data_IF_894350571614
#
_entry.id   IF_894350571614
#
_cell.length_a   1.000
_cell.length_b   1.000
_cell.length_c   1.000
_cell.angle_alpha   90.00
_cell.angle_beta   90.00
_cell.angle_gamma   90.00
#
_symmetry.space_group_name_H-M   'P 1'
#
loop_
_entity.id
_entity.type
_entity.pdbx_description
1 polymer ?
#
# COMPACT_ATOMS: atom_id res chain seq x y z
N UNK A 1 -1.28 -81.21 -0.52
CA UNK A 1 -2.73 -80.80 -1.25
C UNK A 1 -3.67 -80.49 -0.35
N UNK A 2 -4.00 -79.37 0.04
CA UNK A 2 -4.38 -78.19 -0.39
C UNK A 2 -4.07 -76.78 0.36
N UNK A 3 -4.51 -75.80 -0.70
CA UNK A 3 -3.47 -74.48 0.16
C UNK A 3 -4.83 -73.19 0.06
N UNK A 4 -4.65 -72.23 0.48
CA UNK A 4 -4.46 -71.02 1.77
C UNK A 4 -6.04 -69.99 2.10
N UNK A 5 -6.45 -69.61 2.41
CA UNK A 5 -6.88 -68.14 2.46
C UNK A 5 -6.61 -67.09 3.81
N UNK A 6 -5.80 -66.08 3.66
CA UNK A 6 -6.27 -64.87 3.16
C UNK A 6 -7.42 -63.85 3.78
N UNK A 7 -6.62 -62.51 4.17
CA UNK A 7 -7.63 -61.21 4.38
C UNK A 7 -8.41 -60.96 5.84
N UNK A 8 -8.89 -60.23 6.00
CA UNK A 8 -8.83 -59.16 5.78
C UNK A 8 -9.00 -57.83 6.98
N UNK A 9 -8.39 -56.76 6.93
CA UNK A 9 -8.82 -55.22 7.32
C UNK A 9 -10.07 -55.46 8.90
N UNK A 10 -9.46 -54.70 9.93
CA UNK A 10 -10.36 -53.15 10.03
C UNK A 10 -10.39 -52.80 11.20
N UNK A 11 -10.00 -51.43 11.00
CA UNK A 11 -9.29 -50.06 11.51
C UNK A 11 -10.74 -50.23 12.66
N UNK A 12 -10.47 -49.50 13.71
CA UNK A 12 -11.12 -48.27 13.80
C UNK A 12 -12.04 -48.16 15.21
N UNK A 13 -11.57 -47.02 16.30
CA UNK A 13 -12.77 -47.36 17.79
C UNK A 13 -12.36 -46.71 18.59
N UNK A 14 -11.02 -45.32 18.62
CA UNK A 14 -11.29 -44.94 20.01
C UNK A 14 -12.07 -44.36 20.64
N UNK A 15 -11.96 -44.76 22.41
CA UNK A 15 -13.04 -45.16 23.36
C UNK A 15 -13.31 -43.54 23.77
N UNK A 16 -14.67 -43.15 23.82
CA UNK A 16 -14.87 -41.86 24.55
C UNK A 16 -14.66 -42.10 26.10
N UNK A 17 -14.39 -40.97 26.62
CA UNK A 17 -14.25 -41.34 28.15
C UNK A 17 -14.63 -40.06 28.78
N UNK A 18 -15.70 -39.59 29.39
CA UNK A 18 -16.51 -38.01 29.98
C UNK A 18 -16.17 -38.32 31.02
N UNK A 19 -15.57 -37.37 31.37
CA UNK A 19 -14.52 -36.65 32.46
C UNK A 19 -14.52 -35.60 32.66
N UNK A 20 -15.52 -35.20 33.57
CA UNK A 20 -15.61 -33.71 34.33
C UNK A 20 -15.34 -32.72 35.24
N UNK A 21 -15.12 -31.63 34.96
CA UNK A 21 -15.14 -30.29 35.79
C UNK A 21 -13.91 -29.84 36.74
N UNK A 22 -13.59 -28.98 36.56
CA UNK A 22 -13.31 -27.86 37.52
C UNK A 22 -13.35 -26.23 37.26
N UNK A 23 -14.15 -25.21 37.56
CA UNK A 23 -14.47 -24.27 36.85
C UNK A 23 -13.31 -23.28 37.48
N UNK A 24 -12.87 -22.30 37.42
CA UNK A 24 -12.74 -20.39 38.32
C UNK A 24 -13.97 -19.80 37.56
N UNK A 25 -14.70 -19.04 38.57
CA UNK A 25 -15.45 -17.86 38.29
C UNK A 25 -14.50 -16.74 38.51
N UNK A 26 -14.56 -15.80 37.45
CA UNK A 26 -14.30 -14.50 37.28
C UNK A 26 -15.54 -13.38 36.62
N UNK A 27 -16.21 -12.79 37.62
CA UNK A 27 -17.18 -11.64 36.96
C UNK A 27 -16.44 -10.47 36.05
N UNK A 28 -17.71 -10.29 35.12
CA UNK A 28 -17.07 -9.15 34.31
C UNK A 28 -17.75 -8.01 34.93
N UNK A 29 -17.45 -6.67 34.89
CA UNK A 29 -17.67 -5.30 35.35
C UNK A 29 -16.92 -3.69 34.58
N UNK A 30 -18.24 -3.63 33.52
CA UNK A 30 -17.67 -2.64 32.81
C UNK A 30 -17.46 -1.41 33.81
N UNK A 31 -17.35 -0.15 32.58
CA UNK A 31 -16.87 1.50 33.30
C UNK A 31 -18.04 2.09 33.51
N UNK A 32 -17.54 3.25 34.74
CA UNK A 32 -18.34 4.34 35.48
C UNK A 32 -17.83 4.97 35.84
N UNK A 33 -17.85 6.29 35.36
CA UNK A 33 -17.73 7.46 35.38
C UNK A 33 -18.28 8.21 36.89
N UNK A 34 -17.15 9.24 37.57
CA UNK A 34 -17.72 10.30 38.35
C UNK A 34 -16.80 11.27 38.73
N UNK A 35 -16.67 12.12 38.31
CA UNK A 35 -16.76 13.38 39.28
C UNK A 35 -15.78 13.71 40.62
N UNK A 36 -15.55 15.14 40.96
CA UNK A 36 -15.76 16.66 40.23
C UNK A 36 -14.39 17.04 41.16
N UNK A 37 -13.59 18.01 40.68
CA UNK A 37 -14.49 19.90 40.84
C UNK A 37 -12.86 20.86 40.34
N UNK A 38 -13.66 21.63 39.40
CA UNK A 38 -14.27 23.00 39.15
C UNK A 38 -13.17 23.82 39.59
N UNK A 39 -13.34 24.55 38.54
CA UNK A 39 -13.26 26.44 38.62
C UNK A 39 -13.03 26.82 37.65
N UNK A 40 -13.92 27.61 36.65
CA UNK A 40 -13.63 28.38 35.92
C UNK A 40 -14.74 30.07 36.73
N UNK A 41 -14.61 31.11 36.48
CA UNK A 41 -14.29 31.50 34.88
C UNK A 41 -13.65 32.91 35.00
N UNK A 42 -13.22 33.55 33.71
CA UNK A 42 -13.32 35.46 33.59
C UNK A 42 -13.43 35.08 31.99
N UNK A 43 -14.12 35.46 31.82
CA UNK A 43 -14.37 36.26 29.79
C UNK A 43 -14.27 38.16 30.48
N UNK A 44 -13.45 38.45 29.16
CA UNK A 44 -13.65 39.83 29.08
C UNK A 44 -12.71 39.67 27.70
N UNK A 45 -13.00 39.74 25.92
CA UNK A 45 -13.93 40.87 25.64
C UNK A 45 -12.62 42.21 24.96
N UNK A 46 -12.79 41.82 23.85
CA UNK A 46 -12.60 43.20 22.66
C UNK A 46 -11.24 43.80 23.10
N UNK A 47 -10.73 44.36 22.20
CA UNK A 47 -11.22 45.69 21.44
C UNK A 47 -9.45 45.59 20.15
N UNK A 48 -9.99 45.98 18.67
CA UNK A 48 -9.52 46.39 17.50
C UNK A 48 -7.64 46.49 17.39
N UNK A 49 -7.00 46.46 16.38
CA UNK A 49 -6.65 47.64 15.12
C UNK A 49 -6.38 47.63 14.29
N UNK A 50 -6.72 48.10 12.97
CA UNK A 50 -6.07 48.03 11.54
C UNK A 50 -5.24 48.73 11.37
N UNK A 51 -4.26 48.18 10.34
CA UNK A 51 -3.23 48.84 9.44
C UNK A 51 -2.88 47.65 8.40
N UNK A 52 -2.96 47.64 7.11
CA UNK A 52 -3.62 48.66 6.12
C UNK A 52 -2.56 48.44 4.81
N UNK A 53 -2.67 47.97 4.00
CA UNK A 53 -1.78 47.34 2.84
C UNK A 53 -2.67 47.01 1.83
N UNK A 54 -3.29 48.26 0.83
CA UNK A 54 -3.94 48.31 -0.50
C UNK A 54 -2.48 48.16 -1.76
N UNK A 55 -3.35 47.33 -2.43
CA UNK A 55 -2.78 47.41 -3.98
C UNK A 55 -3.75 46.36 -4.78
N UNK A 56 -4.82 46.77 -5.26
CA UNK A 56 -5.01 47.37 -6.59
C UNK A 56 -3.89 47.20 -7.60
N UNK A 57 -4.38 46.44 -8.54
CA UNK A 57 -5.26 45.80 -9.51
C UNK A 57 -4.65 45.37 -10.71
N UNK A 58 -5.22 44.92 -11.59
CA UNK A 58 -5.00 44.74 -13.08
C UNK A 58 -4.11 43.61 -14.00
N UNK A 59 -3.95 43.05 -14.76
CA UNK A 59 -4.30 42.84 -16.48
C UNK A 59 -2.71 42.74 -16.55
N UNK A 60 -2.83 41.81 -17.31
CA UNK A 60 -1.74 41.45 -18.36
C UNK A 60 -1.26 39.79 -18.78
N UNK A 61 -2.01 39.87 -19.71
CA UNK A 61 -1.73 38.69 -21.11
C UNK A 61 -0.75 37.90 -20.82
N UNK A 62 -1.34 36.78 -20.70
CA UNK A 62 -0.89 35.21 -21.25
C UNK A 62 -0.16 35.40 -22.87
N UNK A 63 1.13 35.58 -22.51
CA UNK A 63 1.70 35.18 -23.56
C UNK A 63 2.93 33.88 -23.74
N UNK A 64 2.69 32.77 -24.37
CA UNK A 64 3.11 31.71 -24.79
C UNK A 64 5.09 31.35 -24.84
N UNK A 65 5.26 30.43 -23.94
CA UNK A 65 6.32 30.09 -24.25
C UNK A 65 6.73 29.05 -24.01
N UNK A 66 6.62 28.36 -25.54
CA UNK A 66 6.98 27.24 -26.36
C UNK A 66 9.06 27.49 -25.84
N UNK A 67 8.82 26.25 -24.55
CA UNK A 67 10.45 25.50 -24.54
C UNK A 67 10.14 23.87 -24.65
N UNK A 68 10.24 23.41 -25.69
CA UNK A 68 10.93 22.20 -26.34
C UNK A 68 11.36 21.32 -25.62
N UNK A 69 10.77 20.21 -25.51
CA UNK A 69 11.54 19.14 -24.42
C UNK A 69 12.40 18.41 -25.82
N UNK A 70 13.75 18.38 -25.26
CA UNK A 70 14.52 17.11 -25.88
C UNK A 70 13.89 15.90 -25.83
N UNK A 71 13.60 15.46 -26.56
CA UNK A 71 13.49 13.32 -26.41
C UNK A 71 14.67 12.64 -25.39
N UNK A 72 14.43 11.56 -25.02
CA UNK A 72 15.18 10.86 -24.91
C UNK A 72 16.06 10.10 -25.99
N UNK A 73 17.48 10.76 -26.15
CA UNK A 73 18.41 9.98 -26.73
C UNK A 73 18.36 8.52 -26.41
N UNK A 74 18.42 7.44 -27.63
CA UNK A 74 18.83 6.03 -27.42
C UNK A 74 19.92 5.98 -26.60
N UNK A 75 19.66 5.17 -25.37
CA UNK A 75 20.93 4.58 -24.66
C UNK A 75 21.67 3.82 -25.91
N UNK A 76 23.23 4.08 -25.59
CA UNK A 76 24.02 3.06 -26.44
C UNK A 76 24.48 2.31 -25.30
N UNK A 77 24.12 0.67 -25.49
CA UNK A 77 24.58 0.03 -24.88
C UNK A 77 25.98 -0.03 -23.37
N UNK A 78 25.98 -0.30 -22.32
CA UNK A 78 27.08 -0.05 -21.32
C UNK A 78 28.31 -1.53 -21.67
N UNK A 79 29.38 -1.53 -22.51
CA UNK A 79 30.07 -2.31 -22.20
C UNK A 79 31.46 -1.97 -21.42
N UNK A 80 31.03 -0.53 -20.81
CA UNK A 80 32.78 -0.07 -20.33
C UNK A 80 32.50 -0.25 -18.39
N UNK A 81 31.05 -0.25 -17.86
CA UNK A 81 30.89 -0.20 -16.95
C UNK A 81 31.43 -1.00 -16.32
N UNK A 82 31.08 -2.98 -16.59
CA UNK A 82 31.63 -4.02 -16.02
C UNK A 82 33.93 -3.54 -15.38
N UNK A 83 34.06 -3.46 -16.34
CA UNK A 83 35.44 -3.09 -15.84
C UNK A 83 35.82 -1.84 -14.89
N UNK A 84 35.02 -0.70 -15.25
CA UNK A 84 35.24 0.57 -13.76
C UNK A 84 34.76 -0.16 -12.70
N UNK A 85 33.46 -0.85 -12.65
CA UNK A 85 32.88 -1.26 -11.72
C UNK A 85 33.85 -2.07 -10.78
N UNK A 86 34.59 -3.42 -11.34
CA UNK A 86 35.58 -4.03 -10.93
C UNK A 86 37.23 -3.47 -10.26
N UNK A 87 37.73 -2.13 -10.82
CA UNK A 87 38.67 -1.39 -10.50
C UNK A 87 38.49 -0.70 -9.33
N UNK A 88 36.75 -0.08 -9.26
CA UNK A 88 36.08 0.60 -7.89
C UNK A 88 35.80 -0.33 -6.69
N UNK A 89 35.82 -1.59 -7.61
CA UNK A 89 35.59 -2.48 -6.24
C UNK A 89 36.40 -3.08 -5.73
N UNK A 90 37.70 -3.10 -6.66
CA UNK A 90 39.20 -3.18 -6.06
C UNK A 90 39.91 -2.43 -5.24
N UNK A 91 39.18 -0.63 -5.26
CA UNK A 91 39.50 0.34 -4.59
C UNK A 91 39.49 0.25 -3.44
N UNK A 92 37.58 0.10 -3.48
CA UNK A 92 36.80 0.33 -2.35
C UNK A 92 37.56 -0.79 -1.35
N UNK A 93 37.26 -2.05 -1.91
CA UNK A 93 38.03 -2.95 -1.02
C UNK A 93 39.56 -3.09 -0.50
N UNK A 94 40.49 -1.99 -1.07
CA UNK A 94 41.56 -2.22 -0.36
C UNK A 94 41.82 -0.61 0.38
N UNK A 95 40.75 0.15 0.24
CA UNK A 95 41.04 1.65 1.32
C UNK A 95 39.90 0.69 2.27
N UNK A 96 39.41 0.11 2.11
CA UNK A 96 38.16 0.11 3.16
C UNK A 96 38.04 -1.34 4.14
N UNK A 97 38.16 -2.45 3.27
CA UNK A 97 38.46 -4.03 3.72
C UNK A 97 40.52 -3.98 4.48
N UNK A 98 40.93 -3.79 3.39
CA UNK A 98 42.51 -4.31 3.21
C UNK A 98 43.03 -3.49 4.27
N UNK A 99 43.40 -2.00 4.23
CA UNK A 99 43.88 -1.53 4.71
C UNK A 99 44.02 -0.91 6.49
N UNK A 100 42.31 -0.85 6.69
CA UNK A 100 42.29 -1.09 8.04
C UNK A 100 42.03 -2.61 9.19
N UNK A 101 42.20 -3.37 8.29
CA UNK A 101 42.80 -5.03 8.84
C UNK A 101 43.88 -5.88 8.49
N UNK A 102 44.74 -5.13 7.95
CA UNK A 102 46.22 -5.58 7.41
C UNK A 102 46.12 -6.71 6.76
N UNK A 103 44.96 -6.75 5.80
CA UNK A 103 44.79 -7.94 4.70
C UNK A 103 45.68 -7.90 3.65
N UNK A 104 46.56 -8.83 3.24
CA UNK A 104 47.34 -8.51 2.43
C UNK A 104 46.82 -9.46 1.29
N UNK A 105 46.62 -9.28 -0.39
CA UNK A 105 46.00 -9.48 -1.11
C UNK A 105 47.41 -9.93 -1.88
N UNK A 106 47.67 -11.55 -2.20
CA UNK A 106 48.85 -12.36 -2.18
C UNK A 106 48.15 -13.21 -3.61
N UNK A 107 48.53 -12.35 -4.52
CA UNK A 107 48.15 -13.16 -6.16
C UNK A 107 48.84 -14.52 -5.92
N UNK A 108 48.59 -15.32 -6.53
CA UNK A 108 48.97 -16.95 -6.65
C UNK A 108 50.24 -17.17 -7.44
N UNK A 109 50.76 -16.17 -8.17
CA UNK A 109 52.01 -15.63 -9.03
C UNK A 109 52.91 -15.57 -8.29
N UNK A 110 52.76 -14.39 -7.23
CA UNK A 110 53.53 -13.71 -6.36
C UNK A 110 53.75 -14.92 -4.92
N UNK A 111 52.32 -15.64 -4.65
CA UNK A 111 53.10 -16.94 -3.47
C UNK A 111 54.06 -17.67 -4.11
N UNK A 112 53.70 -18.03 -5.57
CA UNK A 112 54.81 -18.99 -6.03
C UNK A 112 55.72 -18.57 -6.24
N UNK A 113 56.64 -17.20 -6.70
CA UNK A 113 57.55 -16.51 -6.70
C UNK A 113 58.30 -16.67 -5.41
N UNK A 114 57.44 -16.46 -4.23
CA UNK A 114 58.05 -16.06 -2.75
C UNK A 114 58.71 -17.27 -2.35
N UNK A 115 57.88 -18.34 -2.82
CA UNK A 115 57.98 -19.66 -2.51
C UNK A 115 59.17 -20.48 -3.52
N UNK A 116 59.27 -20.26 -4.39
CA UNK A 116 59.94 -20.88 -5.28
C UNK A 116 61.66 -20.03 -4.95
N UNK A 117 61.76 -18.64 -4.63
CA UNK A 117 63.19 -18.33 -3.89
C UNK A 117 63.50 -18.87 -2.81
N UNK A 118 62.39 -19.12 -2.08
CA UNK A 118 62.92 -20.39 -1.01
C UNK A 118 63.19 -21.42 -1.12
N UNK A 119 62.77 -22.09 -1.88
CA UNK A 119 63.51 -23.55 -2.95
C UNK A 119 64.69 -23.41 -3.31
N UNK A 120 65.08 -21.79 -4.11
CA UNK A 120 66.41 -22.28 -4.39
C UNK A 120 67.26 -21.36 -3.69
N UNK A 121 66.81 -21.41 -2.43
CA UNK A 121 68.41 -20.76 -1.18
C UNK A 121 68.03 -21.81 -0.46
N UNK A 122 67.36 -23.30 -0.88
CA UNK A 122 67.53 -24.36 -0.24
C UNK A 122 67.06 -24.42 1.44
N UNK A 123 66.14 -23.83 1.80
CA UNK A 123 65.20 -23.29 2.76
C UNK A 123 64.26 -24.43 3.05
N UNK A 124 63.66 -24.71 1.69
CA UNK A 124 62.16 -25.59 1.41
C UNK A 124 62.53 -26.29 0.63
N UNK A 125 62.06 -27.63 0.62
CA UNK A 125 62.72 -28.57 -0.64
C UNK A 125 61.25 -28.35 -1.37
N UNK A 126 61.58 -28.70 -2.70
CA UNK A 126 60.66 -28.63 -4.25
C UNK A 126 59.11 -28.94 -3.75
N UNK A 127 59.17 -30.26 -3.00
CA UNK A 127 58.09 -31.10 -2.90
C UNK A 127 56.86 -30.54 -1.25
N UNK A 128 57.69 -29.69 -0.45
CA UNK A 128 57.55 -29.29 0.32
C UNK A 128 56.30 -27.49 0.23
N UNK A 129 57.43 -26.96 -0.80
CA UNK A 129 56.61 -25.83 -1.44
C UNK A 129 55.18 -26.07 -2.18
N UNK A 130 55.38 -26.88 -3.27
CA UNK A 130 54.35 -27.56 -3.31
C UNK A 130 52.95 -27.75 -2.93
N UNK A 131 53.15 -28.55 -1.36
CA UNK A 131 51.89 -28.73 -0.51
C UNK A 131 51.84 -27.55 0.39
N UNK A 132 53.20 -26.51 0.60
CA UNK A 132 52.16 -25.28 1.03
C UNK A 132 51.67 -24.62 0.43
N UNK A 133 51.87 -24.29 -1.06
CA UNK A 133 50.96 -23.67 -1.87
C UNK A 133 49.61 -24.12 -2.11
N UNK A 134 49.84 -25.54 -2.57
CA UNK A 134 47.89 -26.11 -1.98
C UNK A 134 47.40 -26.04 -0.84
N UNK A 135 48.33 -26.36 0.03
CA UNK A 135 47.17 -26.15 1.60
C UNK A 135 46.67 -24.61 1.56
N UNK A 136 47.56 -23.50 1.09
CA UNK A 136 47.16 -22.69 1.39
C UNK A 136 46.05 -21.89 0.62
N UNK A 137 45.97 -22.13 -1.01
CA UNK A 137 44.71 -21.62 -1.78
C UNK A 137 43.71 -23.15 -2.07
N UNK A 138 43.86 -23.95 -0.96
CA UNK A 138 42.83 -24.92 -1.01
C UNK A 138 42.17 -24.22 0.49
N UNK A 139 42.68 -23.76 1.57
CA UNK A 139 42.47 -23.09 2.63
C UNK A 139 41.41 -21.71 2.78
N UNK A 140 42.17 -20.88 1.12
CA UNK A 140 41.57 -19.82 1.02
C UNK A 140 40.69 -19.28 0.14
N UNK A 141 40.14 -20.38 -0.24
CA UNK A 141 39.20 -20.98 -1.04
C UNK A 141 38.13 -21.26 -0.31
N UNK A 142 38.25 -22.28 0.90
CA UNK A 142 37.19 -22.82 2.16
C UNK A 142 37.12 -21.29 2.61
N UNK A 143 38.00 -20.31 3.02
CA UNK A 143 37.49 -19.31 3.85
C UNK A 143 36.99 -18.17 3.04
N UNK A 144 37.02 -18.29 1.70
CA UNK A 144 36.17 -17.43 0.60
C UNK A 144 34.73 -17.81 0.80
N UNK A 145 34.89 -19.29 0.39
CA UNK A 145 33.18 -20.02 0.42
C UNK A 145 32.98 -20.02 1.69
N UNK A 146 33.23 -20.08 3.03
CA UNK A 146 32.60 -19.69 4.36
C UNK A 146 31.71 -18.00 4.22
N UNK A 147 32.76 -17.03 4.26
CA UNK A 147 32.44 -15.67 3.87
C UNK A 147 30.93 -15.40 2.80
N UNK A 148 31.54 -16.28 1.75
CA UNK A 148 29.88 -15.63 0.52
C UNK A 148 29.16 -16.18 1.53
N UNK A 149 28.94 -17.63 1.53
CA UNK A 149 27.85 -18.33 2.25
C UNK A 149 27.48 -17.44 3.50
N UNK A 150 28.37 -17.14 4.65
CA UNK A 150 27.58 -16.19 5.20
C UNK A 150 27.24 -14.89 4.71
N UNK A 151 27.76 -14.08 3.76
CA UNK A 151 27.06 -13.05 3.02
C UNK A 151 25.89 -13.45 2.57
N UNK A 152 25.49 -14.50 2.02
CA UNK A 152 24.35 -14.89 1.25
C UNK A 152 23.13 -15.43 2.27
N UNK A 153 23.51 -15.80 3.28
CA UNK A 153 22.86 -16.56 4.88
C UNK A 153 22.61 -14.60 4.79
N UNK A 154 23.14 -13.84 5.17
CA UNK A 154 22.50 -12.27 5.82
C UNK A 154 21.83 -11.20 4.04
N UNK A 155 22.20 -11.78 3.24
CA UNK A 155 21.31 -10.95 2.27
C UNK A 155 19.85 -11.53 1.58
N UNK A 156 20.26 -13.38 2.22
CA UNK A 156 18.56 -13.67 2.21
C UNK A 156 17.54 -13.95 3.39
N UNK A 157 18.23 -13.24 4.66
CA UNK A 157 17.17 -12.59 5.40
C UNK A 157 16.95 -11.40 5.48
N UNK A 158 17.69 -10.57 4.97
CA UNK A 158 17.28 -8.98 4.94
C UNK A 158 16.90 -9.23 4.13
N UNK A 159 16.65 -9.95 3.04
CA UNK A 159 15.38 -9.92 1.86
C UNK A 159 13.94 -10.51 2.45
N UNK A 160 14.22 -11.44 3.61
CA UNK A 160 12.50 -11.87 4.16
C UNK A 160 12.08 -10.83 4.76
N UNK A 161 13.08 -10.31 5.51
CA UNK A 161 12.66 -9.03 6.62
C UNK A 161 12.25 -7.68 5.37
N UNK A 162 12.51 -7.34 5.13
CA UNK A 162 12.29 -6.35 3.90
C UNK A 162 10.87 -6.96 2.95
N UNK A 163 10.92 -7.97 2.73
CA UNK A 163 9.70 -8.60 1.91
C UNK A 163 8.39 -8.57 3.38
N UNK A 164 8.92 -9.07 4.39
CA UNK A 164 8.00 -8.75 5.38
C UNK A 164 7.09 -7.44 5.91
N UNK A 165 8.48 -6.16 5.83
CA UNK A 165 7.74 -5.12 6.03
C UNK A 165 7.07 -4.33 5.10
N UNK A 166 7.87 -4.29 3.51
CA UNK A 166 7.14 -4.26 2.23
C UNK A 166 5.51 -4.64 2.25
N UNK A 167 5.56 -5.82 2.32
CA UNK A 167 4.03 -6.65 2.53
C UNK A 167 3.20 -6.25 3.56
N UNK A 168 3.64 -5.84 4.57
CA UNK A 168 3.30 -5.43 5.57
C UNK A 168 2.29 -3.87 5.20
N UNK A 169 3.30 -2.74 4.33
CA UNK A 169 2.86 -1.59 4.51
C UNK A 169 2.42 -1.33 2.99
N UNK A 170 2.38 -2.41 1.73
CA UNK A 170 1.16 -2.55 0.86
C UNK A 170 0.09 -2.75 1.21
N UNK A 171 -0.36 -4.07 2.21
CA UNK A 171 -1.40 -3.96 3.03
C UNK A 171 -2.11 -2.97 3.51
N UNK A 172 -1.30 -2.35 4.31
CA UNK A 172 -1.92 -0.90 4.99
C UNK A 172 -2.07 -0.04 3.93
N UNK A 173 -1.41 0.31 3.04
CA UNK A 173 -1.53 0.94 2.26
C UNK A 173 -3.30 0.93 1.47
N UNK A 174 -3.04 -0.56 0.61
CA UNK A 174 -4.43 -0.61 0.52
C UNK A 174 -5.53 -0.78 0.86
N UNK A 175 -5.83 -0.97 2.18
CA UNK A 175 -6.85 -0.66 2.98
C UNK A 175 -7.04 0.79 3.39
N UNK A 176 -6.10 1.44 3.84
CA UNK A 176 -6.19 3.23 3.45
C UNK A 176 -7.16 3.30 2.18
N UNK A 177 -6.34 2.86 1.50
CA UNK A 177 -6.97 3.61 -0.14
C UNK A 177 -8.59 2.76 -0.43
N UNK A 178 -8.72 1.77 0.26
CA UNK A 178 -10.36 1.34 0.16
C UNK A 178 -11.18 2.22 0.94
N UNK A 179 -10.64 2.80 2.07
CA UNK A 179 -11.25 3.43 3.38
C UNK A 179 -11.90 4.57 2.56
N UNK A 180 -10.43 5.30 1.76
CA UNK A 180 -10.85 6.67 1.56
C UNK A 180 -11.67 6.81 0.06
N UNK A 181 -11.52 5.30 -0.70
CA UNK A 181 -12.51 5.75 -2.25
C UNK A 181 -14.01 5.40 -1.06
N UNK A 182 -14.59 5.03 0.12
CA UNK A 182 -15.57 4.82 0.77
C UNK A 182 -16.12 5.59 1.25
N UNK A 183 -15.16 6.50 1.45
CA UNK A 183 -15.57 7.81 2.31
C UNK A 183 -15.61 8.90 1.23
N UNK A 184 -15.14 8.78 0.11
CA UNK A 184 -15.70 9.61 -0.94
C UNK A 184 -17.02 9.20 -1.48
N UNK A 185 -17.37 8.12 -1.98
CA UNK A 185 -18.91 7.07 -2.54
C UNK A 185 -19.64 7.89 -1.44
N UNK A 186 -19.78 7.66 0.24
CA UNK A 186 -20.37 7.41 1.39
C UNK A 186 -20.73 9.94 1.20
N UNK A 187 -19.61 10.33 1.08
CA UNK A 187 -19.65 11.93 1.03
C UNK A 187 -20.71 12.43 -0.37
N UNK A 188 -19.91 11.48 -1.60
CA UNK A 188 -20.92 12.15 -3.00
C UNK A 188 -21.92 11.47 -2.68
N UNK A 189 -22.81 10.73 -1.81
CA UNK A 189 -24.41 9.71 -2.04
C UNK A 189 -25.03 11.06 -1.51
N UNK A 190 -24.59 11.66 -0.35
CA UNK A 190 -24.75 12.37 0.53
C UNK A 190 -25.39 13.85 0.28
N UNK A 191 -23.91 14.44 -0.95
CA UNK A 191 -24.18 15.40 -1.30
C UNK A 191 -25.43 15.73 -2.67
N UNK A 192 -25.46 14.18 -3.13
CA UNK A 192 -26.56 13.74 -4.14
C UNK A 192 -27.36 14.18 -3.56
N UNK A 193 -27.93 13.47 -2.64
CA UNK A 193 -29.51 13.28 -1.66
C UNK A 193 -29.49 14.68 -1.08
N UNK A 194 -29.07 15.71 -0.73
CA UNK A 194 -28.87 17.03 -0.17
C UNK A 194 -29.54 18.09 -1.58
N UNK A 195 -28.61 17.74 -2.66
CA UNK A 195 -29.16 18.59 -3.42
C UNK A 195 -30.30 18.37 -4.34
N UNK A 196 -31.10 16.66 -4.14
CA UNK A 196 -32.24 16.17 -4.45
C UNK A 196 -33.19 16.98 -3.54
N UNK A 197 -33.11 17.17 -2.33
CA UNK A 197 -34.03 17.70 -1.18
C UNK A 197 -34.08 19.09 -1.46
N UNK A 198 -33.16 19.92 -2.26
CA UNK A 198 -33.19 21.28 -2.33
C UNK A 198 -33.50 21.45 -3.65
N UNK A 199 -33.14 21.08 -4.64
CA UNK A 199 -34.17 20.98 -5.70
C UNK A 199 -35.34 20.85 -5.94
N UNK A 200 -35.80 19.89 -5.40
CA UNK A 200 -37.34 19.37 -4.76
C UNK A 200 -38.35 20.28 -4.83
N UNK A 201 -38.78 21.59 -4.11
CA UNK A 201 -39.69 22.76 -4.09
C UNK A 201 -39.46 23.91 -4.99
N UNK A 202 -38.24 23.78 -5.77
CA UNK A 202 -37.92 24.41 -6.73
C UNK A 202 -38.76 23.76 -8.78
N UNK A 203 -38.65 22.66 -8.28
CA UNK A 203 -39.11 21.60 -9.63
C UNK A 203 -40.99 21.53 -9.01
N UNK A 204 -41.15 21.52 -7.75
CA UNK A 204 -42.22 21.17 -7.62
C UNK A 204 -43.47 22.90 -7.87
N UNK A 205 -42.62 23.86 -7.83
CA UNK A 205 -42.91 25.34 -8.23
C UNK A 205 -43.09 25.61 -9.57
N UNK A 206 -42.04 25.08 -10.26
CA UNK A 206 -42.02 25.12 -11.63
C UNK A 206 -43.48 24.37 -12.70
N UNK A 207 -43.55 23.01 -11.96
CA UNK A 207 -44.68 22.09 -11.72
C UNK A 207 -45.86 23.01 -11.72
N UNK A 208 -46.10 23.35 -11.10
CA UNK A 208 -47.49 24.12 -10.38
C UNK A 208 -47.31 25.40 -11.55
N UNK A 209 -46.72 26.36 -12.06
CA UNK A 209 -46.71 27.12 -12.76
C UNK A 209 -46.59 26.69 -14.22
N UNK A 210 -46.42 25.59 -14.75
CA UNK A 210 -46.00 24.85 -15.84
C UNK A 210 -47.62 24.26 -16.41
N UNK A 211 -48.64 23.89 -15.26
CA UNK A 211 -49.64 23.44 -15.06
C UNK A 211 -50.89 24.73 -15.11
N UNK A 212 -50.47 25.59 -14.26
CA UNK A 212 -51.78 26.70 -14.39
C UNK A 212 -51.46 27.67 -15.77
N UNK A 213 -49.96 27.73 -16.54
CA UNK A 213 -50.33 28.43 -17.56
C UNK A 213 -50.23 27.58 -18.62
N UNK A 214 -50.40 26.23 -18.98
CA UNK A 214 -50.96 25.15 -19.75
C UNK A 214 -49.70 24.84 -20.83
N UNK A 215 -48.41 24.90 -20.54
CA UNK A 215 -47.83 25.15 -20.92
C UNK A 215 -46.80 24.12 -21.03
N UNK A 216 -46.31 22.94 -21.85
CA UNK A 216 -45.78 21.99 -21.57
C UNK A 216 -46.03 20.10 -21.95
N UNK A 217 -45.46 19.21 -21.41
CA UNK A 217 -46.00 17.94 -21.36
C UNK A 217 -47.16 17.67 -21.13
N UNK A 218 -48.11 16.58 -21.33
CA UNK A 218 -49.30 16.45 -20.94
C UNK A 218 -49.38 15.70 -19.01
N UNK A 219 -47.86 15.20 -19.11
CA UNK A 219 -47.94 14.74 -17.96
C UNK A 219 -47.70 15.45 -16.80
N UNK A 220 -48.48 15.56 -15.09
CA UNK A 220 -48.63 16.59 -14.52
C UNK A 220 -46.96 16.78 -13.85
N UNK A 221 -46.32 15.80 -13.90
CA UNK A 221 -44.80 15.80 -12.82
C UNK A 221 -43.72 15.67 -13.72
N UNK A 222 -43.22 16.83 -13.73
CA UNK A 222 -42.08 16.51 -14.41
C UNK A 222 -40.59 15.89 -13.54
N UNK A 223 -40.06 14.64 -14.77
CA UNK A 223 -39.17 13.68 -14.54
C UNK A 223 -39.57 12.54 -13.91
N UNK A 224 -41.22 12.23 -13.64
CA UNK A 224 -41.41 11.64 -12.54
C UNK A 224 -40.87 10.15 -12.79
N UNK A 225 -40.01 9.61 -13.86
CA UNK A 225 -39.35 7.99 -14.31
C UNK A 225 -38.01 8.55 -13.04
N UNK A 226 -37.51 9.87 -12.71
CA UNK A 226 -36.13 10.01 -12.00
C UNK A 226 -36.47 10.71 -10.55
N UNK A 227 -37.94 10.40 -10.08
CA UNK A 227 -38.21 10.97 -8.71
C UNK A 227 -37.96 9.49 -7.84
N UNK A 228 -37.68 10.16 -6.64
CA UNK A 228 -37.22 9.23 -5.41
C UNK A 228 -39.09 8.72 -5.01
N UNK A 229 -39.94 7.88 -4.28
CA UNK A 229 -40.95 7.23 -3.95
C UNK A 229 -41.85 8.73 -3.16
N UNK A 230 -40.58 8.90 -2.24
CA UNK A 230 -40.97 9.97 -1.30
C UNK A 230 -41.23 11.20 -1.64
N UNK A 231 -40.33 11.62 -3.16
CA UNK A 231 -40.67 12.84 -3.65
C UNK A 231 -42.14 13.24 -4.62
N UNK A 232 -42.25 11.65 -5.14
CA UNK A 232 -43.55 12.18 -6.12
C UNK A 232 -44.87 12.11 -4.91
N UNK A 233 -45.03 11.26 -3.92
CA UNK A 233 -46.00 11.51 -2.67
C UNK A 233 -46.19 12.73 -1.89
N UNK A 234 -45.18 13.33 -1.92
CA UNK A 234 -44.79 15.17 -2.05
C UNK A 234 -45.67 15.96 -2.93
N UNK A 235 -45.60 15.31 -3.75
CA UNK A 235 -46.03 16.04 -5.38
C UNK A 235 -47.24 15.51 -5.32
N UNK A 236 -48.10 14.25 -5.02
CA UNK A 236 -49.24 14.58 -5.10
C UNK A 236 -50.28 14.86 -4.39
N UNK A 237 -49.73 15.56 -3.29
CA UNK A 237 -50.90 16.52 -2.45
C UNK A 237 -51.54 17.60 -3.39
N UNK A 238 -50.12 17.84 -4.21
CA UNK A 238 -50.81 19.07 -4.79
C UNK A 238 -51.41 18.93 -6.17
N UNK A 239 -51.92 17.94 -6.45
CA UNK A 239 -52.51 17.63 -7.63
C UNK A 239 -53.52 17.68 -7.51
N UNK A 240 -54.63 18.06 -8.62
CA UNK A 240 -55.86 18.11 -8.68
C UNK A 240 -56.73 16.35 -9.13
N UNK A 241 -58.01 16.37 -8.78
CA UNK A 241 -58.64 15.22 -8.86
C UNK A 241 -58.40 14.66 -10.43
N UNK A 242 -58.45 15.11 -11.42
CA UNK A 242 -58.35 15.11 -12.61
C UNK A 242 -56.79 14.52 -13.15
N UNK A 243 -55.69 15.33 -12.65
CA UNK A 243 -54.25 14.85 -12.73
C UNK A 243 -53.97 13.59 -11.79
N UNK A 244 -54.55 13.47 -11.15
CA UNK A 244 -54.36 12.71 -9.88
C UNK A 244 -55.10 11.11 -11.19
N UNK A 245 -55.39 11.49 -11.87
CA UNK A 245 -56.31 10.14 -12.69
C UNK A 245 -55.34 9.77 -13.96
N UNK A 246 -54.73 10.71 -13.76
CA UNK A 246 -53.65 11.14 -15.09
C UNK A 246 -52.40 10.52 -14.81
N UNK A 247 -52.46 10.18 -13.28
CA UNK A 247 -50.72 9.94 -13.21
C UNK A 247 -51.06 8.24 -12.80
N UNK A 248 -52.14 7.87 -12.46
CA UNK A 248 -52.89 6.37 -11.60
C UNK A 248 -52.66 5.74 -13.27
N UNK A 249 -53.49 6.53 -14.37
CA UNK A 249 -53.75 5.76 -15.80
C UNK A 249 -52.12 5.61 -16.86
N UNK A 250 -50.83 6.85 -15.84
CA UNK A 250 -49.74 6.61 -16.17
C UNK A 250 -48.79 5.33 -15.78
N UNK A 251 -48.90 4.92 -14.76
CA UNK A 251 -48.33 3.75 -13.80
C UNK A 251 -49.36 2.76 -14.46
N UNK A 252 -50.47 2.60 -14.25
CA UNK A 252 -51.29 1.32 -14.85
C UNK A 252 -50.70 1.15 -15.81
N UNK A 253 -50.46 1.74 -17.49
CA UNK A 253 -49.49 1.69 -18.44
C UNK A 253 -47.76 1.24 -18.19
N UNK A 254 -47.01 1.33 -17.63
CA UNK A 254 -46.00 1.49 -16.77
C UNK A 254 -45.61 0.84 -15.57
N UNK A 255 -46.44 -0.05 -15.37
CA UNK A 255 -46.20 -1.36 -14.16
C UNK A 255 -46.18 -2.26 -15.16
#
# INVERSE_FOLDING_TARGET
MPQPRRSSQKKGGGAASQGRAKKPKTPPRSPASSAGAAKSPARRARTSQAKGGTSQAKGGTSRARKQSRPAPAAAKAPEDISAKTVAELREALSARLIDPLELVMLTRERIEEAVGDAVTLGRVTADDAQELVGGLLERGRKQTNDVLGDLEGLLARGRDELEGRAGSARKRGSDAARRARKQVEDATARARNEAAKQADPVLAKVDRARRAGGIGPSFPITGYDDLTAAQVQGRLSDLTPAELRKVRDYERRHA
#
